data_IF_188304572662
#
_entry.id   IF_188304572662
#
_cell.length_a   1.000
_cell.length_b   1.000
_cell.length_c   1.000
_cell.angle_alpha   90.00
_cell.angle_beta   90.00
_cell.angle_gamma   90.00
#
_symmetry.space_group_name_H-M   'P 1'
#
loop_
_entity.id
_entity.type
_entity.pdbx_description
1 polymer ?
#
# COMPACT_ATOMS: atom_id res chain seq x y z
N UNK A 1 -31.14 0.55 11.55
CA UNK A 1 -29.92 1.50 11.06
C UNK A 1 -28.98 0.25 10.94
N UNK A 2 -28.48 0.24 10.17
CA UNK A 2 -27.11 -0.83 9.75
C UNK A 2 -26.27 0.56 10.24
N UNK A 3 -24.94 0.02 10.95
CA UNK A 3 -23.56 0.99 11.17
C UNK A 3 -23.16 1.08 10.34
N UNK A 4 -23.05 2.63 9.82
CA UNK A 4 -22.26 3.22 8.62
C UNK A 4 -20.73 2.45 8.80
N UNK A 5 -20.61 2.10 7.59
CA UNK A 5 -18.81 1.17 7.60
C UNK A 5 -18.49 2.67 6.65
N UNK A 6 -17.21 2.96 7.45
CA UNK A 6 -16.22 3.89 6.49
C UNK A 6 -14.83 2.77 6.05
N UNK A 7 -14.01 3.00 5.08
CA UNK A 7 -12.68 2.42 5.06
C UNK A 7 -12.17 3.54 3.95
N UNK A 8 -11.07 3.33 4.86
CA UNK A 8 -9.78 4.06 4.49
C UNK A 8 -8.77 3.22 3.73
N UNK A 9 -8.04 3.80 2.62
CA UNK A 9 -7.25 2.85 2.07
C UNK A 9 -5.73 3.45 1.98
N UNK A 10 -4.84 4.01 2.59
CA UNK A 10 -3.40 4.29 2.38
C UNK A 10 -2.04 3.65 2.10
N UNK A 11 -1.45 4.32 1.57
CA UNK A 11 -0.05 4.16 0.90
C UNK A 11 0.77 4.58 2.17
N UNK A 12 1.85 3.68 2.75
CA UNK A 12 3.04 3.25 3.67
C UNK A 12 4.29 3.28 2.85
N UNK A 13 4.69 4.36 3.64
CA UNK A 13 6.35 4.28 3.42
C UNK A 13 7.25 4.20 3.91
N UNK A 14 8.36 3.03 4.14
CA UNK A 14 9.02 2.94 5.89
C UNK A 14 10.69 3.18 4.88
N UNK A 15 11.45 3.91 6.02
CA UNK A 15 12.79 3.90 5.45
C UNK A 15 13.40 2.35 5.66
N UNK A 16 14.67 2.34 4.76
CA UNK A 16 15.56 1.28 4.80
C UNK A 16 16.35 1.12 5.72
N UNK A 17 16.88 -0.30 6.16
CA UNK A 17 17.54 -0.74 7.31
C UNK A 17 18.47 -1.50 6.99
N UNK A 18 19.90 -1.55 7.58
CA UNK A 18 20.42 -0.57 8.11
C UNK A 18 20.86 0.53 7.22
N UNK A 19 20.18 0.40 6.43
CA UNK A 19 21.24 1.83 4.77
C UNK A 19 19.47 2.18 4.06
N UNK A 20 18.87 3.39 4.11
CA UNK A 20 18.32 4.45 3.72
C UNK A 20 18.25 4.90 2.58
N UNK A 21 18.55 3.60 1.20
CA UNK A 21 18.57 4.34 -0.25
C UNK A 21 17.20 4.17 -1.06
N UNK A 22 16.90 5.03 -1.91
CA UNK A 22 15.34 5.44 -2.44
C UNK A 22 15.07 3.45 -3.01
N UNK A 23 15.99 2.76 -3.25
CA UNK A 23 15.74 1.61 -3.43
C UNK A 23 15.39 0.27 -2.26
N UNK A 24 15.92 0.81 -0.98
CA UNK A 24 15.62 0.01 0.43
C UNK A 24 14.49 0.45 0.68
N UNK A 25 13.38 1.57 0.82
CA UNK A 25 12.49 2.08 1.59
C UNK A 25 11.27 1.36 0.73
N UNK A 26 10.48 0.50 1.95
CA UNK A 26 9.42 -0.08 1.83
C UNK A 26 8.20 0.50 1.38
N UNK A 27 7.69 -0.20 0.65
CA UNK A 27 6.16 0.88 0.18
C UNK A 27 5.03 -0.65 0.73
N UNK A 28 4.03 0.16 1.17
CA UNK A 28 2.43 -1.61 1.53
C UNK A 28 1.37 -0.06 1.57
N UNK A 29 0.39 -1.34 1.33
CA UNK A 29 -1.05 -0.74 1.43
C UNK A 29 -1.90 -0.89 2.18
N UNK A 30 -1.84 -0.05 3.68
CA UNK A 30 -2.87 -0.45 4.34
C UNK A 30 -4.30 0.09 4.50
N UNK A 31 -5.10 -0.86 4.52
CA UNK A 31 -7.13 -0.80 4.50
C UNK A 31 -7.07 -0.79 5.92
N UNK A 32 -7.53 0.44 6.48
CA UNK A 32 -8.56 0.13 7.95
C UNK A 32 -10.37 1.07 7.63
N UNK A 33 -10.77 -0.22 8.40
CA UNK A 33 -12.38 -0.14 7.72
C UNK A 33 -12.97 0.51 9.89
N UNK A 34 -13.77 0.90 9.90
CA UNK A 34 -14.06 1.58 10.87
C UNK A 34 -15.77 1.17 11.01
N UNK A 35 -16.71 0.87 12.55
CA UNK A 35 -15.66 1.51 13.65
C UNK A 35 -14.76 0.27 14.12
N UNK A 36 -15.10 -0.75 13.80
CA UNK A 36 -14.59 -2.06 14.27
C UNK A 36 -13.06 -1.91 14.14
N UNK A 37 -12.13 -0.33 13.52
CA UNK A 37 -10.58 -0.84 13.24
C UNK A 37 -9.96 -1.59 12.77
N UNK A 38 -10.75 -2.87 11.93
CA UNK A 38 -10.15 -3.67 11.61
C UNK A 38 -9.34 -3.37 10.22
N UNK A 39 -8.24 -3.75 10.67
CA UNK A 39 -6.48 -3.10 9.54
C UNK A 39 -6.11 -4.13 8.53
N UNK A 40 -6.23 -4.13 7.57
CA UNK A 40 -5.19 -5.65 6.55
C UNK A 40 -3.97 -4.40 5.81
N UNK A 41 -2.63 -5.09 6.26
CA UNK A 41 -1.79 -4.48 5.71
C UNK A 41 -1.24 -5.79 3.90
N UNK A 42 -1.17 -5.31 2.93
CA UNK A 42 -0.63 -5.98 2.06
C UNK A 42 0.34 -5.13 1.32
N UNK A 43 1.13 -6.19 0.89
CA UNK A 43 2.47 -6.29 0.36
C UNK A 43 3.33 -7.07 0.18
N UNK A 44 4.33 -7.18 -0.68
CA UNK A 44 5.55 -8.06 -0.56
C UNK A 44 6.33 -8.41 0.17
N UNK A 45 7.11 -9.11 0.11
CA UNK A 45 7.91 -9.64 0.80
C UNK A 45 9.08 -10.34 0.42
N UNK A 46 10.30 -10.73 0.50
CA UNK A 46 11.75 -11.77 0.56
C UNK A 46 12.47 -11.01 -0.53
N UNK A 47 13.91 -11.53 -0.35
CA UNK A 47 15.43 -10.80 -0.75
C UNK A 47 14.40 -10.78 -2.74
N UNK A 48 15.23 -10.13 -3.75
CA UNK A 48 14.78 -9.77 -5.02
C UNK A 48 14.88 -11.18 -5.46
N UNK A 49 13.74 -11.45 -6.97
CA UNK A 49 13.83 -12.91 -6.94
C UNK A 49 13.60 -13.67 -6.34
N UNK A 50 12.80 -13.24 -5.29
CA UNK A 50 11.95 -14.52 -4.16
C UNK A 50 10.76 -14.06 -3.31
N UNK A 51 10.26 -12.85 -3.84
CA UNK A 51 9.07 -11.85 -3.68
C UNK A 51 8.17 -12.98 -3.69
N UNK A 52 7.25 -12.64 -2.69
CA UNK A 52 5.56 -13.22 -2.25
C UNK A 52 5.08 -11.79 -1.79
N UNK A 53 3.44 -12.05 -2.36
CA UNK A 53 2.08 -11.16 -2.16
C UNK A 53 2.16 -11.78 -0.40
N UNK A 54 2.03 -10.96 0.74
CA UNK A 54 1.22 -11.13 1.79
C UNK A 54 0.64 -9.78 2.59
N UNK A 55 -0.57 -10.35 3.23
CA UNK A 55 -1.50 -9.66 3.76
C UNK A 55 -1.06 -10.35 5.14
N UNK A 56 -1.20 -8.96 6.22
CA UNK A 56 -1.14 -8.91 7.32
C UNK A 56 -2.16 -8.45 8.17
N UNK A 57 -2.85 -9.27 8.75
CA UNK A 57 -3.75 -8.65 10.03
C UNK A 57 -4.00 -7.81 10.56
N UNK A 58 -4.54 -7.13 11.65
CA UNK A 58 -4.26 -6.99 13.05
C UNK A 58 -3.06 -6.02 13.41
N UNK A 59 -2.62 -5.46 11.92
CA UNK A 59 -1.63 -5.18 12.31
C UNK A 59 -1.76 -3.40 12.33
N UNK A 60 -0.96 -2.79 12.82
CA UNK A 60 -0.89 -1.32 12.72
C UNK A 60 0.44 -0.39 13.06
N UNK A 61 0.91 -0.78 11.57
CA UNK A 61 1.92 -0.44 10.75
C UNK A 61 2.35 1.51 11.10
N UNK A 62 1.30 2.05 11.33
CA UNK A 62 1.26 3.48 11.38
C UNK A 62 2.11 3.75 12.44
N UNK A 63 2.28 2.77 13.76
CA UNK A 63 2.58 3.14 15.14
C UNK A 63 4.55 2.79 15.15
N UNK A 64 5.13 2.29 13.75
CA UNK A 64 6.43 2.06 13.54
C UNK A 64 7.01 2.96 13.57
N UNK A 65 8.64 3.35 14.35
CA UNK A 65 9.51 4.44 14.38
C UNK A 65 10.28 4.18 13.08
N UNK A 66 10.10 3.43 12.04
CA UNK A 66 10.21 3.44 10.78
C UNK A 66 9.13 4.29 9.66
N UNK A 67 8.25 4.44 9.87
CA UNK A 67 7.36 5.50 9.10
C UNK A 67 7.82 6.38 8.89
N UNK A 68 8.16 6.76 7.37
CA UNK A 68 8.37 8.04 6.64
C UNK A 68 7.46 8.56 6.19
N UNK A 69 6.41 8.29 5.54
CA UNK A 69 5.20 8.75 5.56
C UNK A 69 3.53 8.02 5.19
N UNK A 70 2.78 8.28 5.73
CA UNK A 70 1.07 8.22 5.03
C UNK A 70 0.63 8.77 3.94
N UNK A 71 0.24 8.35 3.27
CA UNK A 71 -0.27 8.90 1.72
C UNK A 71 -1.64 8.40 2.06
N UNK A 72 -3.31 9.36 2.02
CA UNK A 72 -4.57 8.74 2.04
C UNK A 72 -4.68 8.89 0.50
N UNK A 73 -4.95 7.57 0.16
CA UNK A 73 -5.26 7.13 -1.33
C UNK A 73 -7.41 7.57 -1.79
N UNK A 74 -7.78 6.89 -0.48
CA UNK A 74 -9.64 6.98 -0.31
C UNK A 74 -9.72 6.93 0.76
N UNK A 75 -10.88 7.87 1.23
CA UNK A 75 -12.10 6.97 2.36
C UNK A 75 -13.15 6.87 1.78
N UNK A 76 -13.96 6.03 2.09
CA UNK A 76 -15.05 5.72 0.84
C UNK A 76 -16.58 5.81 2.40
N UNK A 77 -17.46 6.07 2.60
CA UNK A 77 -18.83 6.10 3.80
C UNK A 77 -19.25 5.10 2.68
N UNK A 78 -19.68 4.05 3.54
CA UNK A 78 -21.07 3.42 3.08
C UNK A 78 -22.23 2.78 3.82
N UNK A 79 -23.37 3.56 3.54
CA UNK A 79 -24.49 3.20 4.05
C UNK A 79 -25.23 2.18 3.72
N UNK A 80 -24.99 1.37 2.54
CA UNK A 80 -25.67 0.65 1.53
C UNK A 80 -24.99 -0.31 0.91
N UNK A 81 -25.34 -1.44 0.75
CA UNK A 81 -24.49 -2.86 0.26
C UNK A 81 -24.07 -3.46 -0.70
N UNK A 82 -23.71 -1.96 -1.35
CA UNK A 82 -22.73 -1.78 -2.64
C UNK A 82 -21.46 -1.97 -2.70
N UNK A 83 -21.00 -1.95 -1.25
CA UNK A 83 -19.71 -1.34 -1.26
C UNK A 83 -18.26 -2.50 -1.66
N UNK A 84 -17.93 -1.67 -1.88
CA UNK A 84 -16.28 -2.39 -2.12
C UNK A 84 -15.85 -3.20 -0.99
N UNK A 85 -15.59 -4.52 -0.71
CA UNK A 85 -15.86 -5.21 0.21
C UNK A 85 -13.53 -5.19 0.37
N UNK A 86 -13.87 -5.52 1.64
CA UNK A 86 -12.97 -5.88 2.44
C UNK A 86 -11.58 -7.11 1.20
N UNK A 87 -12.33 -8.21 0.79
CA UNK A 87 -12.41 -9.21 0.15
C UNK A 87 -11.98 -8.79 -1.31
N UNK A 88 -12.45 -7.53 -2.22
CA UNK A 88 -12.08 -7.57 -3.30
C UNK A 88 -11.17 -6.63 -3.51
N UNK A 89 -10.83 -6.02 -2.38
CA UNK A 89 -9.95 -5.09 -2.03
C UNK A 89 -8.51 -5.99 -1.99
N UNK A 90 -8.53 -7.62 -1.39
CA UNK A 90 -7.47 -8.07 -0.86
C UNK A 90 -7.43 -8.73 -2.51
N UNK A 91 -8.62 -9.22 -3.17
CA UNK A 91 -8.40 -10.12 -4.12
C UNK A 91 -7.68 -9.29 -5.08
N UNK A 92 -7.62 -7.75 -5.83
CA UNK A 92 -7.29 -6.84 -6.21
C UNK A 92 -5.94 -6.76 -6.53
N UNK A 93 -5.50 -6.61 -4.95
CA UNK A 93 -3.93 -6.45 -4.85
C UNK A 93 -3.64 -8.01 -4.84
N UNK A 94 -3.78 -9.71 -4.37
CA UNK A 94 -3.26 -10.39 -5.18
C UNK A 94 -3.57 -11.33 -6.72
N UNK A 95 -4.16 -10.10 -7.16
CA UNK A 95 -3.56 -10.44 -8.77
C UNK A 95 -2.61 -9.70 -9.15
N UNK A 96 -1.91 -9.00 -8.68
CA UNK A 96 -0.82 -8.38 -8.83
C UNK A 96 0.29 -9.48 -9.43
N UNK A 97 0.87 -10.12 -10.52
CA UNK A 97 2.04 -10.64 -10.61
C UNK A 97 2.82 -10.05 -10.06
N UNK A 98 3.36 -11.31 -9.16
CA UNK A 98 4.97 -10.78 -8.35
C UNK A 98 5.69 -11.15 -9.44
N UNK A 99 7.01 -10.04 -9.94
CA UNK A 99 7.61 -10.31 -11.20
C UNK A 99 8.89 -10.22 -10.67
N UNK A 100 9.40 -12.09 -9.94
CA UNK A 100 10.79 -12.20 -9.56
C UNK A 100 11.59 -12.53 -10.63
N UNK A 101 11.20 -11.99 -12.24
CA UNK A 101 12.00 -12.46 -13.33
C UNK A 101 12.55 -11.04 -13.56
N UNK A 102 12.01 -9.74 -13.11
CA UNK A 102 12.45 -8.67 -13.81
C UNK A 102 13.81 -7.52 -12.64
N UNK A 103 14.62 -7.46 -13.15
CA UNK A 103 15.58 -6.81 -12.40
C UNK A 103 15.37 -5.63 -11.79
N UNK A 104 15.50 -5.40 -10.65
CA UNK A 104 14.54 -4.05 -9.85
C UNK A 104 13.59 -3.80 -9.63
N UNK A 105 12.64 -4.52 -9.97
CA UNK A 105 11.60 -4.63 -9.58
C UNK A 105 11.30 -5.23 -8.56
N UNK A 106 10.22 -4.26 -7.59
CA UNK A 106 10.22 -4.18 -5.77
C UNK A 106 8.57 -3.87 -5.39
N UNK A 107 8.69 -3.78 -4.43
CA UNK A 107 7.41 -3.15 -3.31
C UNK A 107 7.18 -1.93 -3.93
N UNK A 108 7.36 -0.82 -4.27
CA UNK A 108 7.19 0.16 -4.93
C UNK A 108 6.64 -0.38 -6.29
N UNK A 109 7.43 -1.11 -6.74
CA UNK A 109 6.32 -1.52 -7.86
C UNK A 109 5.12 -2.19 -8.05
N UNK A 110 6.05 -2.85 -7.23
CA UNK A 110 3.84 -3.43 -7.02
C UNK A 110 2.78 -2.83 -6.56
N UNK A 111 3.09 -1.63 -5.86
CA UNK A 111 1.91 -0.62 -4.93
C UNK A 111 1.89 0.11 -5.85
N UNK A 112 2.51 0.70 -7.15
CA UNK A 112 1.98 1.35 -8.13
C UNK A 112 1.05 0.03 -8.86
N UNK A 113 1.35 -1.37 -9.27
CA UNK A 113 0.58 -1.64 -10.15
C UNK A 113 -0.62 -2.73 -9.29
N UNK A 114 -0.57 -2.59 -7.80
CA UNK A 114 -2.03 -2.77 -7.06
C UNK A 114 -3.18 -1.41 -7.19
N UNK A 115 -2.36 -0.28 -6.92
CA UNK A 115 -3.50 1.14 -7.63
C UNK A 115 -3.82 0.62 -8.51
N UNK A 116 -3.21 0.07 -9.41
CA UNK A 116 -4.01 -0.10 -10.79
C UNK A 116 -4.91 -1.02 -10.59
N UNK A 117 -5.22 -2.29 -10.08
CA UNK A 117 -6.10 -3.36 -9.43
C UNK A 117 -7.27 -2.12 -8.87
N UNK A 118 -7.19 -1.73 -8.33
CA UNK A 118 -7.90 -0.80 -7.37
C UNK A 118 -8.97 -0.13 -7.88
N UNK A 119 -8.19 0.45 -8.86
CA UNK A 119 -9.11 1.69 -10.04
C UNK A 119 -10.08 0.75 -10.43
N UNK A 120 -9.47 -0.01 -11.55
CA UNK A 120 -10.12 -1.02 -12.27
C UNK A 120 -11.51 -1.45 -11.61
N UNK A 121 -12.01 -2.23 -10.51
CA UNK A 121 -12.70 -2.52 -9.53
C UNK A 121 -13.55 -1.22 -8.82
N UNK A 122 -13.06 0.14 -9.01
CA UNK A 122 -14.12 1.18 -8.43
C UNK A 122 -13.26 1.41 -7.04
N UNK A 123 -11.95 0.76 -6.99
CA UNK A 123 -11.87 1.70 -5.49
C UNK A 123 -11.52 2.82 -5.29
N UNK A 124 -10.59 3.04 -6.15
CA UNK A 124 -9.76 4.58 -5.93
C UNK A 124 -10.39 5.06 -7.45
N UNK A 125 -9.70 6.26 -7.51
CA UNK A 125 -9.64 7.01 -9.18
C UNK A 125 -8.29 6.88 -9.45
N UNK A 126 -8.20 6.71 -11.00
CA UNK A 126 -7.07 7.23 -11.65
C UNK A 126 -6.61 8.14 -11.19
N UNK A 127 -6.91 9.74 -10.83
CA UNK A 127 -6.47 10.85 -10.12
C UNK A 127 -6.03 10.26 -8.70
N UNK A 128 -6.41 9.97 -7.45
CA UNK A 128 -5.98 8.95 -6.42
C UNK A 128 -4.97 8.68 -6.32
N UNK A 129 -5.00 7.31 -7.82
CA UNK A 129 -3.95 6.59 -7.56
C UNK A 129 -2.45 7.12 -8.01
N UNK A 130 -2.60 8.32 -8.93
CA UNK A 130 -1.39 9.20 -9.57
C UNK A 130 -0.77 9.94 -8.16
N UNK A 131 -1.70 10.62 -7.35
CA UNK A 131 -1.15 11.50 -6.22
C UNK A 131 -0.74 10.27 -5.00
N UNK A 132 -1.06 9.53 -5.27
CA UNK A 132 -0.86 7.78 -3.97
C UNK A 132 0.66 7.70 -4.57
N UNK A 133 1.02 7.66 -5.86
CA UNK A 133 2.24 7.21 -6.13
C UNK A 133 2.68 8.43 -6.59
N UNK A 134 2.91 9.19 -6.60
CA UNK A 134 4.04 10.64 -6.66
C UNK A 134 4.45 10.84 -5.52
N UNK A 135 3.47 10.74 -3.98
CA UNK A 135 3.52 11.01 -3.08
C UNK A 135 4.57 9.79 -2.26
N UNK A 136 4.46 8.66 -2.95
CA UNK A 136 5.27 7.26 -2.77
C UNK A 136 6.61 7.63 -3.04
N UNK A 137 6.55 7.89 -4.45
CA UNK A 137 8.02 8.67 -5.41
C UNK A 137 8.79 10.33 -4.45
N UNK A 138 8.20 10.96 -3.79
CA UNK A 138 8.65 11.75 -3.01
C UNK A 138 9.11 11.21 -1.61
N UNK A 139 8.47 10.33 -1.52
CA UNK A 139 8.72 9.64 -0.31
C UNK A 139 9.85 8.88 -0.23
N UNK A 140 10.16 8.14 -1.41
CA UNK A 140 11.75 7.49 -1.50
C UNK A 140 12.74 8.63 -2.16
N UNK A 141 12.80 9.42 -2.54
CA UNK A 141 13.19 10.76 -2.82
C UNK A 141 14.24 11.05 -2.00
N UNK A 142 13.47 11.03 -0.45
CA UNK A 142 14.21 11.31 0.31
C UNK A 142 14.64 10.83 1.38
N UNK A 143 15.35 9.66 0.92
CA UNK A 143 16.01 8.17 1.09
C UNK A 143 17.47 9.18 1.88
N UNK A 144 17.55 9.34 3.11
CA UNK A 144 19.45 9.65 3.90
C UNK A 144 20.27 9.54 3.15
N UNK A 145 20.18 8.12 2.85
CA UNK A 145 21.59 7.62 2.21
C UNK A 145 22.10 7.60 0.82
N UNK A 146 21.23 8.59 0.04
CA UNK A 146 21.10 8.30 -1.28
C UNK A 146 22.46 9.52 -1.65
N UNK A 147 22.54 10.43 -0.58
CA UNK A 147 23.89 11.54 -0.76
C UNK A 147 24.98 11.01 -1.04
N UNK A 148 25.09 9.62 -0.44
CA UNK A 148 26.57 9.08 -0.09
C UNK A 148 26.44 7.65 -0.87
N UNK A 149 25.89 7.62 -2.28
CA UNK A 149 25.55 6.59 -3.17
C UNK A 149 26.44 6.63 -4.19
#
# INVERSE_FOLDING_TARGET
>A
MSPTTTTTLSLLVFHGSPLDFIKYRHAVLLLTTYPDNQQSMFHITGPPGGFKFVEVTGANPTQSAKLERNIPVVTTVSSDNSTISRKMIRDACARVKVRNDIPGWNCQNWVGEALSELVKIGCCTEVQRGLAVDGMVDACLEARDERFA
#
